data_IF_496904445837
#
_entry.id   IF_496904445837
#
_cell.length_a   1.000
_cell.length_b   1.000
_cell.length_c   1.000
_cell.angle_alpha   90.00
_cell.angle_beta   90.00
_cell.angle_gamma   90.00
#
_symmetry.space_group_name_H-M   'P 1'
#
loop_
_entity.id
_entity.type
_entity.pdbx_description
1 polymer ?
#
# COMPACT_ATOMS: atom_id res chain seq x y z
N UNK A 1 -7.62 -4.07 22.69
CA UNK A 1 -7.35 -3.48 21.04
C UNK A 1 -7.21 -4.44 20.29
N UNK A 2 -7.58 -5.09 19.09
CA UNK A 2 -6.75 -5.93 17.92
C UNK A 2 -5.87 -4.96 17.38
N UNK A 3 -4.90 -5.08 17.47
CA UNK A 3 -3.44 -4.19 16.58
C UNK A 3 -4.03 -4.23 15.03
N UNK A 4 -4.41 -3.08 14.57
CA UNK A 4 -4.59 -3.15 13.14
C UNK A 4 -3.55 -2.34 12.49
N UNK A 5 -3.31 -2.91 11.15
CA UNK A 5 -1.75 -2.02 9.97
C UNK A 5 -2.50 -2.04 8.49
N UNK A 6 -2.58 -0.91 8.35
CA UNK A 6 -2.86 -0.83 7.15
C UNK A 6 -1.68 -0.66 5.94
N UNK A 7 -1.69 -1.40 5.49
CA UNK A 7 -0.64 -2.33 4.06
C UNK A 7 -0.92 -0.72 2.49
N UNK A 8 -0.68 0.11 2.41
CA UNK A 8 -0.54 0.83 1.46
C UNK A 8 0.16 0.45 -0.17
N UNK A 9 -0.35 0.42 -1.24
CA UNK A 9 0.15 0.31 -2.78
C UNK A 9 0.11 2.21 -2.85
N UNK A 10 1.05 2.29 -3.46
CA UNK A 10 1.58 3.78 -3.83
C UNK A 10 1.87 3.83 -5.43
N UNK A 11 1.62 4.40 -6.43
CA UNK A 11 2.58 3.97 -7.64
C UNK A 11 1.20 4.41 -8.75
N UNK A 12 1.85 4.99 -9.93
CA UNK A 12 0.99 5.22 -11.61
C UNK A 12 1.69 3.75 -12.20
N UNK A 13 0.77 3.10 -12.27
CA UNK A 13 1.17 1.53 -13.38
C UNK A 13 1.30 1.67 -14.40
N UNK A 14 0.95 3.46 -14.77
CA UNK A 14 1.16 3.77 -16.57
C UNK A 14 2.53 4.51 -16.82
N UNK A 15 3.43 4.77 -15.68
CA UNK A 15 4.74 5.57 -15.17
C UNK A 15 6.00 3.68 -14.70
N UNK A 16 6.05 3.00 -15.92
CA UNK A 16 7.04 2.17 -15.57
C UNK A 16 6.93 1.19 -14.39
N UNK A 17 8.17 1.38 -13.83
CA UNK A 17 8.60 0.80 -12.48
C UNK A 17 7.83 1.49 -11.62
N UNK A 18 7.11 2.76 -11.72
CA UNK A 18 6.55 3.53 -10.49
C UNK A 18 4.98 2.59 -10.20
N UNK A 19 4.50 1.87 -10.92
CA UNK A 19 3.55 0.65 -10.85
C UNK A 19 4.38 -0.53 -9.58
N UNK A 20 5.29 -0.40 -9.41
CA UNK A 20 5.47 -1.54 -8.14
C UNK A 20 4.69 -1.63 -6.74
N UNK A 21 4.38 -0.81 -6.63
CA UNK A 21 3.58 -0.24 -5.32
C UNK A 21 2.16 -1.43 -5.64
N UNK A 22 1.60 -0.72 -6.73
CA UNK A 22 0.32 -1.43 -7.33
C UNK A 22 0.74 -2.81 -6.98
N UNK A 23 1.48 -3.42 -8.18
CA UNK A 23 1.77 -4.69 -7.92
C UNK A 23 2.04 -5.67 -6.84
N UNK A 24 2.84 -4.91 -6.18
CA UNK A 24 3.27 -5.58 -4.74
C UNK A 24 1.94 -5.73 -4.09
N UNK A 25 0.98 -5.35 -3.60
CA UNK A 25 -0.18 -4.99 -3.03
C UNK A 25 -1.37 -5.89 -3.74
N UNK A 26 -1.38 -5.70 -5.33
CA UNK A 26 -2.21 -7.04 -5.89
C UNK A 26 -1.15 -8.61 -5.26
N UNK A 27 -0.06 -8.95 -5.27
CA UNK A 27 0.40 -9.91 -4.88
C UNK A 27 -0.16 -10.77 -3.55
N UNK A 28 0.17 -9.44 -2.31
CA UNK A 28 0.14 -9.57 -1.01
C UNK A 28 -1.45 -9.68 -0.42
N UNK A 29 -2.27 -9.08 -1.26
CA UNK A 29 -3.46 -8.84 -1.03
C UNK A 29 -4.56 -10.49 -1.14
N UNK A 30 -3.82 -11.35 -2.16
CA UNK A 30 -4.32 -12.71 -2.10
C UNK A 30 -3.77 -13.46 -1.09
N UNK A 31 -2.82 -13.15 -0.49
CA UNK A 31 -2.67 -14.03 0.78
C UNK A 31 -3.22 -13.48 2.22
N UNK A 32 -3.40 -12.14 2.47
CA UNK A 32 -4.38 -11.40 3.33
C UNK A 32 -5.46 -11.20 3.50
N UNK A 33 -6.28 -11.91 2.34
CA UNK A 33 -7.75 -11.62 1.95
C UNK A 33 -8.38 -12.11 3.63
N UNK A 34 -8.83 -11.28 4.20
CA UNK A 34 -9.73 -11.92 5.26
C UNK A 34 -9.46 -11.68 6.53
N UNK A 35 -7.77 -11.19 6.58
CA UNK A 35 -7.50 -11.33 8.56
C UNK A 35 -7.88 -9.28 8.67
N UNK A 36 -8.41 -9.98 9.90
CA UNK A 36 -8.98 -8.78 10.80
C UNK A 36 -7.91 -7.69 10.93
N UNK A 37 -6.76 -8.32 10.96
CA UNK A 37 -5.99 -7.82 12.01
C UNK A 37 -4.94 -6.45 10.42
N UNK A 38 -5.23 -6.86 9.45
CA UNK A 38 -4.31 -6.24 8.26
C UNK A 38 -5.33 -5.91 7.28
N UNK A 39 -5.25 -4.58 6.92
CA UNK A 39 -6.38 -4.44 5.72
C UNK A 39 -5.04 -3.72 4.77
N UNK A 40 -5.32 -4.44 3.42
CA UNK A 40 -4.17 -4.70 2.52
C UNK A 40 -4.94 -3.70 1.11
N UNK A 41 -4.39 -2.49 0.97
CA UNK A 41 -4.92 -1.29 -0.25
C UNK A 41 -4.21 -1.11 -1.03
N UNK A 42 -4.36 -0.82 -2.61
CA UNK A 42 -3.91 -0.53 -3.72
C UNK A 42 -4.47 0.71 -3.75
N UNK A 43 -3.79 2.16 -3.47
CA UNK A 43 -3.94 3.62 -3.76
C UNK A 43 -3.46 3.78 -5.08
N UNK A 44 -3.06 3.47 -5.94
CA UNK A 44 -2.37 3.90 -7.16
C UNK A 44 -2.14 5.26 -6.45
N UNK A 45 -2.63 6.24 -7.64
CA UNK A 45 -2.28 7.76 -7.36
C UNK A 45 -3.26 8.31 -6.76
N UNK A 46 -4.03 7.87 -6.01
CA UNK A 46 -5.40 8.45 -4.99
C UNK A 46 -4.83 8.74 -3.73
N UNK A 47 -3.60 9.81 -3.31
CA UNK A 47 -3.68 10.48 -2.32
C UNK A 47 -4.71 10.69 -1.28
N UNK A 48 -5.60 10.91 -1.71
CA UNK A 48 -7.03 11.58 -0.85
C UNK A 48 -7.34 10.48 -0.18
N UNK A 49 -7.47 9.25 -0.73
CA UNK A 49 -8.03 8.15 -0.41
C UNK A 49 -7.06 7.46 0.99
N UNK A 50 -5.85 7.52 0.70
CA UNK A 50 -5.21 7.04 2.06
C UNK A 50 -4.97 8.02 2.56
N UNK A 51 -4.98 9.49 2.61
CA UNK A 51 -5.71 10.44 3.47
C UNK A 51 -6.83 10.43 4.29
N UNK A 52 -7.54 9.98 3.83
CA UNK A 52 -8.96 9.14 4.49
C UNK A 52 -9.30 8.61 5.37
N UNK A 53 -8.82 7.35 4.88
CA UNK A 53 -8.07 5.94 5.68
C UNK A 53 -7.50 6.01 6.94
N UNK A 54 -6.60 7.19 6.75
CA UNK A 54 -5.06 7.37 7.88
C UNK A 54 -5.94 8.09 9.22
N UNK A 55 -7.57 8.94 9.23
CA UNK A 55 -7.69 8.88 9.86
C UNK A 55 -8.77 8.04 11.15
N UNK A 56 -8.40 6.61 10.60
CA UNK A 56 -9.28 5.73 11.47
C UNK A 56 -7.45 5.66 12.42
N UNK A 57 -8.53 4.49 13.27
CA UNK A 57 -7.61 4.10 14.65
C UNK A 57 -6.07 2.63 13.83
N UNK A 58 -5.42 3.33 13.18
CA UNK A 58 -4.28 1.86 12.99
C UNK A 58 -3.14 1.88 13.67
N UNK A 59 -2.50 0.92 14.37
CA UNK A 59 -1.85 0.76 15.22
C UNK A 59 -0.56 0.78 14.59
N UNK A 60 -0.34 0.44 12.86
CA UNK A 60 0.82 0.85 12.31
C UNK A 60 0.86 0.75 10.55
N UNK A 61 1.33 1.86 9.98
CA UNK A 61 1.32 1.88 8.64
C UNK A 61 2.49 1.51 7.75
N UNK A 62 2.30 0.41 6.67
CA UNK A 62 3.21 0.01 5.77
C UNK A 62 3.23 1.13 4.56
N UNK A 63 3.93 1.58 4.08
CA UNK A 63 4.13 2.21 2.62
C UNK A 63 5.03 1.61 1.25
N UNK A 64 4.20 1.07 0.44
CA UNK A 64 4.79 0.61 -0.40
C UNK A 64 4.66 1.38 -1.81
N UNK A 65 5.59 1.71 -2.15
CA UNK A 65 6.32 2.74 -3.20
C UNK A 65 7.84 2.22 -4.06
N UNK A 66 7.51 2.97 -5.39
CA UNK A 66 8.97 2.95 -6.01
C UNK A 66 9.49 3.98 -5.65
N UNK A 67 10.84 4.36 -5.53
CA UNK A 67 11.78 5.53 -5.07
C UNK A 67 13.28 5.46 -6.26
N UNK A 68 13.03 6.43 -6.82
CA UNK A 68 14.31 6.69 -7.36
C UNK A 68 15.70 5.89 -6.59
N UNK A 69 16.06 5.42 -7.43
CA UNK A 69 17.56 4.48 -7.22
C UNK A 69 18.78 5.34 -7.48
N UNK A 70 19.64 5.27 -6.45
CA UNK A 70 20.91 6.31 -6.73
C UNK A 70 21.94 4.71 -7.58
N UNK A 71 21.40 3.38 -7.53
CA UNK A 71 22.15 2.45 -8.46
C UNK A 71 21.83 1.92 -9.28
N UNK A 72 21.84 0.75 -9.31
CA UNK A 72 20.91 -0.26 -10.09
C UNK A 72 20.04 -0.75 -9.23
N UNK A 73 18.70 -1.29 -10.21
CA UNK A 73 17.84 -1.96 -9.87
C UNK A 73 17.83 -2.86 -8.60
#
# INVERSE_FOLDING_TARGET
>A
MTARTLVAGVGNIFLGDDGFGPEAIRHLGRHYDGDDGVRVVDYGIGGMHLAYDLLEDWSALILVDALPGRGSP
#
